data_IF_121023555337
#
_entry.id   IF_121023555337
#
_cell.length_a   1.000
_cell.length_b   1.000
_cell.length_c   1.000
_cell.angle_alpha   90.00
_cell.angle_beta   90.00
_cell.angle_gamma   90.00
#
_symmetry.space_group_name_H-M   'P 1'
#
loop_
_entity.id
_entity.type
_entity.pdbx_description
1 polymer ?
#
# COMPACT_ATOMS: atom_id res chain seq x y z
N UNK A 1 13.72 -34.25 48.64
CA UNK A 1 12.49 -33.91 47.56
C UNK A 1 11.75 -33.02 48.02
N UNK A 2 11.12 -32.33 46.55
CA UNK A 2 10.29 -30.98 46.45
C UNK A 2 11.59 -30.06 46.11
N UNK A 3 12.31 -29.99 44.82
CA UNK A 3 13.07 -28.78 44.12
C UNK A 3 12.90 -28.87 42.75
N UNK A 4 11.95 -29.71 42.74
CA UNK A 4 11.84 -30.12 40.82
C UNK A 4 10.25 -28.99 39.80
N UNK A 5 9.63 -28.46 41.02
CA UNK A 5 8.38 -27.67 40.35
C UNK A 5 8.32 -26.17 39.77
N UNK A 6 9.82 -25.82 39.49
CA UNK A 6 10.22 -24.94 39.21
C UNK A 6 10.85 -23.91 37.68
N UNK A 7 10.76 -25.54 37.25
CA UNK A 7 11.64 -25.39 36.09
C UNK A 7 10.75 -25.34 34.68
N UNK A 8 9.29 -25.23 34.83
CA UNK A 8 8.41 -25.89 34.05
C UNK A 8 7.66 -24.46 32.99
N UNK A 9 7.73 -23.45 33.91
CA UNK A 9 6.74 -22.29 33.38
C UNK A 9 7.38 -21.19 32.95
N UNK A 10 8.84 -21.15 32.72
CA UNK A 10 9.66 -20.32 31.60
C UNK A 10 9.84 -20.33 30.15
N UNK A 11 9.00 -22.08 29.60
CA UNK A 11 9.45 -22.53 28.16
C UNK A 11 8.37 -21.99 27.47
N UNK A 12 7.19 -21.20 27.95
CA UNK A 12 6.41 -21.00 26.92
C UNK A 12 5.96 -19.46 26.69
N UNK A 13 6.85 -18.51 27.22
CA UNK A 13 6.56 -16.59 27.39
C UNK A 13 7.75 -16.91 25.84
N UNK A 14 8.32 -17.69 25.18
CA UNK A 14 9.23 -17.21 24.54
C UNK A 14 8.86 -17.53 22.78
N UNK A 15 7.73 -17.84 22.68
CA UNK A 15 7.58 -18.42 21.19
C UNK A 15 6.58 -17.22 20.98
N UNK A 16 6.35 -15.75 21.53
CA UNK A 16 5.21 -14.66 20.80
C UNK A 16 6.16 -13.52 20.06
N UNK A 17 7.27 -13.83 19.75
CA UNK A 17 7.60 -12.60 18.46
C UNK A 17 8.91 -12.75 17.89
N UNK A 18 8.65 -14.12 16.78
CA UNK A 18 9.33 -13.81 15.61
C UNK A 18 8.67 -13.56 14.67
N UNK A 19 7.91 -12.85 14.23
CA UNK A 19 7.51 -11.92 12.76
C UNK A 19 8.63 -11.20 12.50
N UNK A 20 9.91 -11.93 11.94
CA UNK A 20 10.92 -11.32 11.09
C UNK A 20 10.28 -10.93 10.02
N UNK A 21 9.84 -9.49 9.63
CA UNK A 21 9.38 -9.02 8.16
C UNK A 21 10.42 -9.85 7.08
N UNK A 22 9.74 -9.83 6.37
CA UNK A 22 10.38 -10.87 5.25
C UNK A 22 10.88 -9.70 3.94
N UNK A 23 12.43 -10.09 4.00
CA UNK A 23 13.40 -9.08 3.03
C UNK A 23 13.06 -8.68 1.74
N UNK A 24 11.86 -9.59 1.00
CA UNK A 24 11.24 -9.53 0.04
C UNK A 24 10.06 -8.70 -0.29
N UNK A 25 9.19 -8.83 0.97
CA UNK A 25 8.47 -7.39 1.75
C UNK A 25 8.68 -6.33 1.73
N UNK A 26 9.54 -6.33 2.21
CA UNK A 26 10.38 -4.96 2.52
C UNK A 26 10.91 -4.25 1.26
N UNK A 27 11.64 -5.06 0.41
CA UNK A 27 12.14 -4.70 -0.69
C UNK A 27 10.68 -4.39 -1.61
N UNK A 28 9.95 -5.24 -1.67
CA UNK A 28 8.72 -4.31 -2.58
C UNK A 28 7.74 -3.62 -1.89
N UNK A 29 7.76 -3.37 -0.44
CA UNK A 29 7.10 -1.85 -0.26
C UNK A 29 7.96 -0.94 -0.39
N UNK A 30 9.92 -0.92 -0.44
CA UNK A 30 10.41 0.42 -1.11
C UNK A 30 10.24 0.76 -2.66
N UNK A 31 9.82 0.17 -3.49
CA UNK A 31 9.95 -0.12 -4.84
C UNK A 31 8.16 0.81 -4.88
N UNK A 32 6.92 0.73 -3.97
CA UNK A 32 5.96 1.26 -3.67
C UNK A 32 6.42 2.66 -3.65
N UNK A 33 7.06 3.55 -3.09
CA UNK A 33 7.58 5.07 -2.48
C UNK A 33 7.88 5.52 -3.43
N UNK A 34 6.68 6.26 -4.30
CA UNK A 34 6.75 7.09 -4.84
C UNK A 34 5.31 7.47 -5.58
N UNK A 35 5.26 8.41 -6.37
CA UNK A 35 4.17 8.78 -7.01
C UNK A 35 3.82 7.96 -8.25
N UNK A 36 2.85 7.35 -8.02
CA UNK A 36 1.97 6.33 -9.06
C UNK A 36 0.67 6.98 -9.47
N UNK A 37 0.51 7.11 -11.51
CA UNK A 37 -0.29 7.80 -12.06
C UNK A 37 -1.08 6.75 -12.38
N UNK A 38 -2.40 7.17 -12.79
CA UNK A 38 -3.43 5.68 -13.27
C UNK A 38 -3.30 5.93 -14.53
N UNK A 39 -2.79 4.89 -15.49
CA UNK A 39 -2.51 4.55 -16.75
C UNK A 39 -3.93 3.89 -17.21
N UNK A 40 -5.16 4.55 -17.47
CA UNK A 40 -6.58 3.74 -17.17
C UNK A 40 -6.69 2.96 -18.95
N UNK A 41 -5.84 3.58 -19.96
CA UNK A 41 -5.43 2.70 -21.13
C UNK A 41 -5.00 1.65 -20.92
N UNK A 42 -4.47 0.93 -20.03
CA UNK A 42 -4.21 -0.31 -19.81
C UNK A 42 -4.55 -1.22 -18.75
N UNK A 43 -5.55 -0.28 -18.30
CA UNK A 43 -6.78 -1.05 -17.38
C UNK A 43 -7.02 -2.58 -18.33
N UNK A 44 -7.23 -3.89 -17.37
CA UNK A 44 -7.74 -4.87 -17.34
C UNK A 44 -9.27 -5.47 -16.82
N UNK A 45 -10.35 -5.11 -17.03
CA UNK A 45 -11.53 -5.47 -16.38
C UNK A 45 -11.09 -4.44 -15.12
N UNK A 46 -11.06 -5.42 -13.54
CA UNK A 46 -11.24 -4.94 -12.40
C UNK A 46 -9.76 -4.35 -12.09
N UNK A 47 -8.90 -5.20 -12.67
CA UNK A 47 -7.24 -4.40 -12.65
C UNK A 47 -7.16 -3.02 -13.15
N UNK A 48 -6.75 -1.91 -12.05
CA UNK A 48 -6.13 -0.76 -12.38
C UNK A 48 -4.57 -0.76 -12.33
N UNK A 49 -4.00 -0.12 -13.34
CA UNK A 49 -2.33 -0.34 -14.21
C UNK A 49 -2.10 1.12 -13.67
N UNK A 50 -0.75 1.68 -12.85
CA UNK A 50 -0.46 2.62 -12.59
C UNK A 50 1.49 2.52 -13.12
N UNK A 51 1.76 3.77 -13.63
CA UNK A 51 2.92 4.26 -13.88
C UNK A 51 3.71 5.08 -13.10
N UNK A 52 4.77 5.09 -13.01
CA UNK A 52 5.28 6.66 -12.33
C UNK A 52 5.04 7.46 -12.42
N UNK A 53 5.03 8.84 -12.20
CA UNK A 53 5.11 10.22 -12.95
C UNK A 53 6.02 10.55 -13.94
N UNK A 54 6.88 9.55 -14.03
CA UNK A 54 8.10 9.81 -14.85
C UNK A 54 7.87 9.27 -16.09
N UNK A 55 6.43 8.44 -15.90
CA UNK A 55 6.45 7.70 -17.42
C UNK A 55 5.50 8.51 -18.27
N UNK A 56 6.08 8.62 -20.14
CA UNK A 56 5.30 9.05 -21.12
C UNK A 56 3.68 8.90 -21.02
N UNK A 57 3.20 9.76 -20.21
CA UNK A 57 1.66 9.38 -20.64
C UNK A 57 0.83 9.59 -21.69
N UNK A 58 0.01 9.18 -22.66
CA UNK A 58 -0.79 9.55 -23.85
C UNK A 58 -1.43 10.92 -23.40
N UNK A 59 -1.98 11.96 -23.99
CA UNK A 59 -2.79 12.90 -23.71
C UNK A 59 -3.80 12.62 -22.72
N UNK A 60 -3.83 12.92 -21.14
CA UNK A 60 -5.18 12.81 -20.86
C UNK A 60 -5.69 13.88 -20.18
N UNK A 61 -7.29 14.30 -19.92
CA UNK A 61 -8.13 15.53 -19.15
C UNK A 61 -7.61 15.53 -17.55
N UNK A 62 -6.13 15.21 -17.29
CA UNK A 62 -6.16 14.71 -16.13
C UNK A 62 -5.96 13.43 -15.33
N UNK A 63 -5.60 13.02 -14.59
CA UNK A 63 -4.76 11.85 -13.51
C UNK A 63 -5.47 11.63 -12.35
N UNK A 64 -5.74 10.74 -11.47
CA UNK A 64 -5.74 10.37 -10.93
C UNK A 64 -4.77 9.08 -10.43
N UNK A 65 -4.02 9.34 -9.30
CA UNK A 65 -3.22 8.58 -8.73
C UNK A 65 -2.77 8.68 -7.19
N UNK A 66 -1.67 7.96 -6.81
CA UNK A 66 -1.23 8.04 -5.25
C UNK A 66 0.09 8.32 -4.71
N UNK A 67 0.76 9.02 -4.14
CA UNK A 67 1.93 9.02 -3.38
C UNK A 67 2.20 8.32 -2.49
N UNK A 68 3.24 7.11 -2.53
CA UNK A 68 3.11 6.43 -1.18
C UNK A 68 4.87 7.12 -0.92
N UNK A 69 4.88 7.34 0.42
CA UNK A 69 5.82 8.10 0.88
C UNK A 69 6.62 7.15 1.80
N UNK A 70 7.31 7.57 2.13
CA UNK A 70 8.52 6.81 3.71
C UNK A 70 7.41 6.99 4.82
N UNK A 71 7.65 6.46 5.65
CA UNK A 71 7.03 6.17 6.90
C UNK A 71 5.54 5.47 6.75
N UNK A 72 5.14 4.99 5.55
CA UNK A 72 3.41 4.77 5.87
C UNK A 72 2.79 5.77 5.62
N UNK A 73 3.31 7.06 5.30
CA UNK A 73 2.37 8.11 4.60
C UNK A 73 1.87 8.16 3.18
N UNK A 74 1.08 8.86 2.76
CA UNK A 74 -0.08 8.60 1.91
C UNK A 74 -0.61 10.33 1.24
N UNK A 75 -0.64 9.98 0.14
CA UNK A 75 -1.48 10.85 -0.57
C UNK A 75 -2.18 10.43 -1.48
N UNK A 76 -3.12 10.39 -1.29
CA UNK A 76 -4.42 9.65 -2.99
C UNK A 76 -4.47 11.58 -3.51
N UNK A 77 -4.06 11.38 -4.93
CA UNK A 77 -4.29 12.30 -6.31
C UNK A 77 -5.49 12.08 -6.63
N UNK A 78 -6.13 13.21 -6.42
CA UNK A 78 -7.54 13.54 -7.32
C UNK A 78 -7.75 15.16 -7.92
N UNK A 79 -9.42 14.71 -9.02
CA UNK A 79 -9.25 16.00 -10.12
C UNK A 79 -9.81 16.81 -8.74
N UNK A 80 -9.61 17.94 -8.77
CA UNK A 80 -10.01 18.92 -8.18
C UNK A 80 -11.18 19.83 -9.00
N UNK A 81 -12.46 20.44 -8.39
CA UNK A 81 -13.69 20.70 -9.19
C UNK A 81 -13.16 22.09 -10.37
N UNK A 82 -12.17 22.84 -9.78
CA UNK A 82 -11.61 23.43 -10.99
C UNK A 82 -10.27 22.72 -11.94
N UNK A 83 -10.51 21.54 -12.33
CA UNK A 83 -9.15 20.95 -13.08
C UNK A 83 -8.09 20.79 -12.67
N UNK A 84 -7.02 21.21 -11.52
CA UNK A 84 -6.73 20.93 -10.79
C UNK A 84 -6.03 19.62 -10.24
N UNK A 85 -4.98 19.04 -9.39
CA UNK A 85 -4.87 18.04 -8.55
C UNK A 85 -4.84 17.90 -7.52
N UNK A 86 -5.64 17.82 -6.46
CA UNK A 86 -6.09 17.78 -5.04
C UNK A 86 -5.71 16.59 -4.16
N UNK A 87 -4.60 16.90 -3.92
CA UNK A 87 -3.82 16.15 -2.61
C UNK A 87 -4.54 15.56 -1.46
N UNK A 88 -5.24 14.27 -1.66
CA UNK A 88 -5.85 13.73 0.00
C UNK A 88 -4.79 13.34 0.86
N UNK A 89 -4.45 13.73 2.31
CA UNK A 89 -3.44 13.46 3.07
C UNK A 89 -4.26 11.85 3.81
N UNK A 90 -3.08 10.74 4.11
CA UNK A 90 -3.76 9.46 4.61
C UNK A 90 -2.40 9.11 4.90
N UNK A 91 -2.48 7.33 5.33
CA UNK A 91 -1.71 6.29 5.66
C UNK A 91 -2.13 5.21 4.91
N UNK A 92 -0.62 4.24 5.35
CA UNK A 92 -0.71 3.19 4.01
C UNK A 92 -0.18 2.42 5.12
N UNK A 93 -0.97 0.91 5.30
CA UNK A 93 0.34 0.28 5.61
C UNK A 93 -0.27 -1.46 5.24
N UNK A 94 1.04 -1.85 5.20
CA UNK A 94 0.71 -3.63 4.46
C UNK A 94 -0.06 -4.28 5.68
N UNK A 95 -0.87 -5.04 5.30
CA UNK A 95 -1.80 -6.19 5.89
C UNK A 95 -1.02 -7.16 6.08
N UNK A 96 -0.63 -7.62 4.87
CA UNK A 96 0.34 -8.50 4.51
C UNK A 96 1.35 -8.35 3.23
N UNK A 97 1.86 -9.39 2.67
CA UNK A 97 2.78 -9.34 1.59
C UNK A 97 2.30 -8.62 0.38
N UNK A 98 1.04 -8.62 -0.21
CA UNK A 98 0.38 -7.94 -1.43
C UNK A 98 -0.94 -7.44 -1.06
N UNK A 99 -1.30 -7.03 0.50
CA UNK A 99 -2.53 -6.13 0.42
C UNK A 99 -2.17 -5.27 1.84
N UNK A 100 -2.22 -3.80 0.89
CA UNK A 100 -2.30 -2.49 1.56
C UNK A 100 -3.79 -2.14 1.65
N UNK A 101 -3.80 -1.61 3.27
CA UNK A 101 -4.76 -0.90 3.84
C UNK A 101 -4.34 0.43 3.45
N UNK A 102 -5.21 1.38 3.47
CA UNK A 102 -5.44 2.93 2.98
C UNK A 102 -6.48 3.31 3.74
N UNK A 103 -6.31 4.84 4.50
CA UNK A 103 -6.73 5.32 5.33
C UNK A 103 -6.90 6.77 5.52
N UNK A 104 -7.57 7.89 4.77
CA UNK A 104 -7.89 8.96 5.03
C UNK A 104 -7.78 9.88 5.67
N UNK A 105 -7.14 10.64 6.40
CA UNK A 105 -7.27 11.46 6.91
C UNK A 105 -8.35 12.74 7.18
N UNK A 106 -9.02 12.77 6.08
CA UNK A 106 -10.00 13.68 5.73
C UNK A 106 -11.45 12.92 6.11
N UNK A 107 -11.62 11.73 6.13
CA UNK A 107 -12.74 10.77 6.18
C UNK A 107 -13.63 11.27 5.77
N UNK A 108 -13.90 11.55 4.45
CA UNK A 108 -14.57 11.91 3.57
C UNK A 108 -15.27 10.15 2.42
N UNK A 109 -14.42 9.62 2.23
CA UNK A 109 -14.39 8.24 2.10
C UNK A 109 -13.90 7.45 2.93
N UNK A 110 -14.47 6.21 3.09
CA UNK A 110 -14.39 5.06 3.77
C UNK A 110 -13.06 4.50 3.67
N UNK A 111 -12.28 3.74 4.32
CA UNK A 111 -11.02 3.03 4.12
C UNK A 111 -11.61 1.91 3.05
N UNK A 112 -10.15 1.69 2.51
CA UNK A 112 -10.50 0.68 1.54
C UNK A 112 -8.55 0.10 1.47
N UNK A 113 -8.77 -1.02 0.67
CA UNK A 113 -7.46 -1.84 0.69
C UNK A 113 -7.02 -1.80 -0.57
N UNK A 114 -6.11 -2.06 -1.21
CA UNK A 114 -4.93 -2.33 -2.34
C UNK A 114 -4.73 -3.48 -2.70
N UNK A 115 -5.03 -4.20 -3.16
CA UNK A 115 -4.64 -5.77 -3.33
C UNK A 115 -3.63 -5.35 -4.66
N UNK A 116 -2.19 -5.84 -4.56
CA UNK A 116 -1.41 -5.70 -5.24
C UNK A 116 -1.20 -7.14 -6.52
N UNK A 117 -1.73 -7.11 -7.48
CA UNK A 117 -1.50 -7.88 -8.31
C UNK A 117 0.07 -8.21 -8.85
N UNK A 118 0.39 -7.17 -8.95
CA UNK A 118 2.10 -7.06 -9.29
C UNK A 118 2.57 -5.66 -9.19
N UNK A 119 4.00 -5.37 -8.90
CA UNK A 119 4.96 -4.66 -8.98
C UNK A 119 5.93 -4.79 -9.56
N UNK A 120 6.24 -4.22 -11.13
CA UNK A 120 7.28 -5.25 -12.14
C UNK A 120 7.72 -4.11 -13.02
N UNK A 121 8.77 -4.19 -13.24
CA UNK A 121 9.12 -2.70 -14.43
C UNK A 121 8.56 -1.32 -14.82
N UNK A 122 8.51 -1.06 -13.03
CA UNK A 122 7.50 0.08 -13.05
C UNK A 122 6.65 0.35 -13.80
N UNK A 123 5.53 -0.85 -13.42
CA UNK A 123 4.55 -1.24 -13.47
C UNK A 123 3.40 -1.40 -11.92
N UNK A 124 2.42 -1.00 -11.06
CA UNK A 124 1.94 -1.00 -9.85
C UNK A 124 0.58 -1.63 -11.18
N UNK A 125 0.08 -2.72 -10.53
CA UNK A 125 -1.26 -3.42 -10.62
C UNK A 125 -1.98 -3.41 -9.70
N UNK A 126 -3.20 -3.05 -9.36
CA UNK A 126 -3.76 -3.45 -8.34
C UNK A 126 -5.36 -3.66 -8.82
N UNK A 127 -5.94 -4.31 -7.52
CA UNK A 127 -7.67 -4.48 -7.50
C UNK A 127 -7.70 -3.48 -5.76
N UNK A 128 -8.42 -2.44 -6.31
CA UNK A 128 -9.29 -1.94 -5.15
C UNK A 128 -11.10 -2.23 -3.97
N UNK A 129 -10.90 -2.24 -2.88
CA UNK A 129 -11.40 -3.10 -2.49
C UNK A 129 -12.07 -2.22 -1.28
N UNK A 130 -13.34 -1.91 -1.41
CA UNK A 130 -13.86 -0.89 -0.21
C UNK A 130 -14.46 -1.36 1.33
N UNK A 131 -13.96 -0.96 2.13
CA UNK A 131 -14.08 -1.60 3.36
C UNK A 131 -15.13 -1.46 4.20
#
# INVERSE_FOLDING_TARGET
MRLFTLLSCLSVLLLAATCNPDPKANAQLKQLERTWLHAHEEDQGDVRVYRPNTYAFPPSRGRTGFTFDHNGLFTQLDIAPTDGIEGRKGRWTAENDHTLRITLDDKKDPDYTLEVVSLENDVLKVRRVEL
#
